data_IF_516685863549
#
_entry.id   IF_516685863549
#
_cell.length_a   1.000
_cell.length_b   1.000
_cell.length_c   1.000
_cell.angle_alpha   90.00
_cell.angle_beta   90.00
_cell.angle_gamma   90.00
#
_symmetry.space_group_name_H-M   'P 1'
#
loop_
_entity.id
_entity.type
_entity.pdbx_description
1 polymer ?
#
# COMPACT_ATOMS: atom_id res chain seq x y z
N UNK A 1 -4.88 -14.13 13.46
CA UNK A 1 -5.03 -14.30 12.45
C UNK A 1 -3.71 -15.50 11.60
N UNK A 2 -3.50 -16.58 11.30
CA UNK A 2 -2.22 -16.84 10.65
C UNK A 2 -1.75 -15.81 9.89
N UNK A 3 -0.19 -15.29 9.86
CA UNK A 3 0.18 -14.74 8.50
C UNK A 3 0.23 -15.97 7.47
N UNK A 4 -0.44 -15.24 6.63
CA UNK A 4 -0.18 -15.87 5.04
C UNK A 4 0.85 -16.92 4.78
N UNK A 5 1.07 -17.91 4.16
CA UNK A 5 1.93 -18.24 3.82
C UNK A 5 2.80 -18.05 2.43
N UNK A 6 2.59 -16.59 1.89
CA UNK A 6 2.54 -15.92 0.74
C UNK A 6 2.83 -14.45 1.43
N UNK A 7 4.17 -13.95 0.50
CA UNK A 7 4.50 -12.47 0.53
C UNK A 7 3.70 -11.65 0.39
N UNK A 8 2.48 -10.63 0.78
CA UNK A 8 1.90 -10.09 -0.02
C UNK A 8 2.22 -8.49 -0.10
N UNK A 9 2.22 -8.75 -1.52
CA UNK A 9 2.40 -6.99 -2.05
C UNK A 9 1.51 -6.06 -2.66
N UNK A 10 1.30 -4.78 -2.07
CA UNK A 10 0.43 -4.34 -2.91
C UNK A 10 1.29 -2.83 -3.99
N UNK A 11 0.55 -3.08 -5.12
CA UNK A 11 0.93 -2.52 -6.57
C UNK A 11 0.06 -1.09 -6.35
N UNK A 12 0.57 -0.37 -6.57
CA UNK A 12 0.28 1.47 -6.49
C UNK A 12 1.24 2.02 -7.87
N UNK A 13 0.14 3.64 -7.66
CA UNK A 13 0.49 4.16 -9.08
C UNK A 13 0.20 4.04 -10.35
N UNK A 14 0.80 4.26 -11.35
CA UNK A 14 0.35 3.77 -13.05
C UNK A 14 0.24 2.07 -12.97
N UNK A 15 -1.19 1.09 -12.26
CA UNK A 15 -1.48 0.19 -12.52
C UNK A 15 -2.11 -0.23 -13.54
N UNK A 16 -1.52 -1.04 -14.21
CA UNK A 16 -2.42 -1.74 -15.27
C UNK A 16 -3.04 -3.03 -15.57
N UNK A 17 -4.16 -3.28 -15.93
CA UNK A 17 -4.79 -4.47 -15.87
C UNK A 17 -3.32 -5.69 -16.59
N UNK A 18 -2.84 -4.84 -17.80
CA UNK A 18 -2.15 -6.02 -18.49
C UNK A 18 -0.50 -6.41 -17.48
N UNK A 19 -0.37 -5.23 -16.23
CA UNK A 19 1.20 -5.75 -15.50
C UNK A 19 0.67 -6.78 -14.69
N UNK A 20 -0.48 -6.97 -14.36
CA UNK A 20 -1.50 -7.77 -13.15
C UNK A 20 -2.00 -9.44 -13.90
N UNK A 21 -2.12 -9.13 -15.15
CA UNK A 21 -2.83 -10.04 -15.86
C UNK A 21 -1.08 -11.13 -16.34
N UNK A 22 -0.48 -10.45 -16.57
CA UNK A 22 0.83 -10.75 -16.81
C UNK A 22 1.96 -11.47 -16.07
N UNK A 23 1.98 -10.81 -14.59
CA UNK A 23 2.44 -11.22 -13.30
C UNK A 23 1.50 -12.86 -12.95
N UNK A 24 -0.12 -12.51 -13.56
CA UNK A 24 -0.62 -14.03 -12.81
C UNK A 24 0.27 -15.28 -13.54
N UNK A 25 0.36 -15.07 -14.74
CA UNK A 25 1.28 -16.27 -15.60
C UNK A 25 2.34 -16.59 -15.18
N UNK A 26 3.15 -15.93 -14.11
CA UNK A 26 4.39 -16.40 -13.42
C UNK A 26 3.71 -17.99 -12.34
N UNK A 27 4.89 -18.74 -12.60
CA UNK A 27 4.29 -19.89 -11.80
C UNK A 27 4.23 -19.39 -10.02
N UNK A 28 5.32 -18.76 -9.43
CA UNK A 28 5.12 -18.21 -8.40
C UNK A 28 4.60 -17.09 -7.56
N UNK A 29 3.55 -16.32 -9.11
CA UNK A 29 3.04 -15.67 -8.31
C UNK A 29 1.33 -15.39 -8.97
N UNK A 30 1.03 -14.95 -7.84
CA UNK A 30 -0.68 -15.40 -7.60
C UNK A 30 -1.01 -13.52 -7.76
N UNK A 31 -1.74 -13.23 -8.91
CA UNK A 31 -1.51 -11.28 -8.92
C UNK A 31 -3.01 -11.35 -9.36
N UNK A 32 -3.67 -10.75 -8.79
CA UNK A 32 -5.49 -10.11 -8.90
C UNK A 32 -5.80 -9.11 -8.92
N UNK A 33 -6.66 -8.33 -9.80
CA UNK A 33 -7.32 -6.87 -9.28
C UNK A 33 -8.55 -7.19 -8.07
N UNK A 34 -8.12 -6.36 -6.94
CA UNK A 34 -9.01 -6.75 -5.94
C UNK A 34 -9.94 -5.29 -5.79
N UNK A 35 -9.38 -4.73 -6.84
CA UNK A 35 -10.62 -2.86 -6.70
C UNK A 35 -11.66 -2.75 -7.66
N UNK A 36 -12.01 -4.11 -8.65
CA UNK A 36 -12.95 -4.10 -9.96
C UNK A 36 -14.03 -5.10 -8.78
N UNK A 37 -15.14 -4.50 -9.49
CA UNK A 37 -16.45 -4.67 -9.08
C UNK A 37 -16.80 -6.46 -8.92
N UNK A 38 -17.31 -6.74 -7.64
CA UNK A 38 -16.99 -8.78 -7.62
C UNK A 38 -15.73 -9.13 -7.87
N UNK A 39 -15.06 -8.72 -6.99
CA UNK A 39 -13.60 -9.36 -7.26
C UNK A 39 -13.83 -10.13 -5.42
N UNK A 40 -13.27 -11.15 -5.28
CA UNK A 40 -13.58 -11.32 -3.86
C UNK A 40 -12.64 -10.61 -2.84
N UNK A 41 -13.09 -10.93 -1.77
CA UNK A 41 -12.44 -10.13 -0.57
C UNK A 41 -10.92 -10.37 -0.33
N UNK A 42 -10.13 -10.04 0.29
CA UNK A 42 -9.05 -9.64 0.79
C UNK A 42 -8.88 -10.80 1.73
N UNK A 43 -9.49 -11.00 2.68
CA UNK A 43 -9.60 -12.33 3.63
C UNK A 43 -10.25 -13.73 2.77
N UNK A 44 -10.82 -13.52 1.79
CA UNK A 44 -10.67 -15.31 1.25
C UNK A 44 -9.96 -15.23 0.41
N UNK A 45 -8.84 -14.57 -0.30
CA UNK A 45 -7.50 -14.39 -0.72
C UNK A 45 -6.96 -14.36 -0.50
N UNK A 46 -6.15 -14.13 0.87
CA UNK A 46 -5.39 -14.67 1.90
C UNK A 46 -5.66 -15.86 1.88
N UNK A 47 -6.96 -16.12 2.64
CA UNK A 47 -6.95 -17.88 3.15
C UNK A 47 -6.95 -19.08 1.81
N UNK A 48 -6.84 -18.41 0.67
CA UNK A 48 -6.48 -19.28 -0.26
C UNK A 48 -5.58 -19.26 -0.79
N UNK A 49 -4.62 -18.26 -1.11
CA UNK A 49 -3.20 -18.34 -1.18
C UNK A 49 -1.88 -19.26 -1.05
N UNK A 50 -1.73 -19.60 -2.18
CA UNK A 50 -1.08 -20.90 -2.26
C UNK A 50 0.46 -20.85 -2.78
N UNK A 51 0.46 -19.69 -3.25
CA UNK A 51 1.98 -19.10 -3.82
C UNK A 51 2.68 -17.96 -3.21
N UNK A 52 3.94 -18.54 -3.43
CA UNK A 52 4.99 -17.45 -2.78
C UNK A 52 5.04 -16.08 -2.66
N UNK A 53 4.21 -15.32 -3.88
CA UNK A 53 3.90 -14.06 -4.12
C UNK A 53 2.78 -14.27 -3.83
N UNK A 54 1.80 -12.90 -3.37
CA UNK A 54 0.57 -12.11 -3.37
C UNK A 54 0.34 -10.86 -4.01
N UNK A 55 -0.09 -10.57 -5.44
CA UNK A 55 0.01 -9.32 -5.84
C UNK A 55 -1.18 -8.49 -5.94
N UNK A 56 -1.56 -7.80 -5.34
CA UNK A 56 -2.74 -6.80 -5.97
C UNK A 56 -2.85 -5.34 -5.68
N UNK A 57 -3.86 -4.70 -6.34
CA UNK A 57 -3.61 -3.23 -6.50
C UNK A 57 -4.99 -2.67 -5.15
N UNK A 58 -5.65 -3.52 -4.19
CA UNK A 58 -6.18 -2.73 -3.27
C UNK A 58 -5.38 -2.79 -2.22
N UNK A 59 -5.00 -1.53 -2.33
CA UNK A 59 -4.22 -0.58 -1.06
C UNK A 59 -5.26 -0.38 0.24
N UNK A 60 -5.30 -1.05 1.41
CA UNK A 60 -5.49 -1.18 2.66
C UNK A 60 -5.66 0.34 3.44
N UNK A 61 -4.80 0.87 2.91
CA UNK A 61 -4.57 2.82 3.17
C UNK A 61 -5.03 3.54 2.27
N UNK A 62 -5.83 3.13 1.08
CA UNK A 62 -6.46 3.87 -0.10
C UNK A 62 -7.20 5.54 0.38
N UNK A 63 -8.10 4.68 1.21
CA UNK A 63 -8.72 6.30 2.33
C UNK A 63 -7.77 7.32 2.36
N UNK A 64 -7.12 6.57 3.91
CA UNK A 64 -6.65 7.23 4.59
C UNK A 64 -5.17 8.17 3.83
N UNK A 65 -4.90 7.68 2.77
CA UNK A 65 -4.07 8.63 1.36
C UNK A 65 -4.71 9.37 0.61
N UNK A 66 -6.20 9.29 0.54
CA UNK A 66 -6.82 10.15 0.11
C UNK A 66 -7.28 11.48 0.78
N UNK A 67 -7.68 11.33 2.01
CA UNK A 67 -7.80 12.07 3.23
C UNK A 67 -6.36 12.98 3.50
N UNK A 68 -4.92 12.08 3.33
CA UNK A 68 -4.01 12.75 3.46
C UNK A 68 -3.40 13.78 2.90
N UNK A 69 -4.05 13.04 1.66
CA UNK A 69 -3.61 14.36 0.04
C UNK A 69 -4.74 15.55 0.10
N UNK A 70 -5.40 15.37 0.81
CA UNK A 70 -6.33 16.18 0.90
C UNK A 70 -6.00 17.67 1.87
N UNK A 71 -5.85 16.62 3.19
CA UNK A 71 -4.78 18.16 4.29
C UNK A 71 -4.20 18.22 3.77
N UNK A 72 -3.28 18.05 2.85
CA UNK A 72 -1.93 18.42 2.53
C UNK A 72 -1.91 19.51 1.64
N UNK A 73 -3.36 19.60 1.04
CA UNK A 73 -3.60 20.47 0.44
C UNK A 73 -4.38 21.71 0.93
N UNK A 74 -5.55 21.07 1.88
CA UNK A 74 -5.88 22.14 2.62
C UNK A 74 -6.26 21.71 4.30
N UNK A 75 -5.69 22.12 5.34
CA UNK A 75 -5.67 21.66 6.93
C UNK A 75 -7.17 21.97 7.62
N UNK A 76 -7.99 22.54 6.53
CA UNK A 76 -9.07 22.58 7.14
C UNK A 76 -9.99 21.11 7.13
N UNK A 77 -9.38 20.47 6.21
CA UNK A 77 -9.59 18.67 6.18
C UNK A 77 -9.43 18.11 7.13
N UNK A 78 -8.19 17.85 8.00
CA UNK A 78 -7.82 17.07 9.13
C UNK A 78 -8.81 16.26 9.68
N UNK A 79 -9.85 17.04 10.30
CA UNK A 79 -11.26 15.77 10.69
C UNK A 79 -11.33 14.41 9.93
N UNK A 80 -11.23 14.68 8.12
CA UNK A 80 -11.42 13.54 7.44
C UNK A 80 -10.78 12.61 7.62
N UNK A 81 -9.01 13.30 8.11
CA UNK A 81 -7.77 12.84 7.74
C UNK A 81 -7.98 11.69 9.05
N UNK A 82 -8.60 12.20 10.14
CA UNK A 82 -8.28 11.84 11.58
C UNK A 82 -9.49 10.66 11.55
N UNK A 83 -10.80 10.46 10.57
CA UNK A 83 -11.90 9.74 11.05
C UNK A 83 -11.86 8.34 9.58
N UNK A 84 -10.75 8.76 8.72
CA UNK A 84 -9.82 7.81 8.20
C UNK A 84 -9.35 6.70 8.33
N UNK A 85 -8.01 7.63 9.43
CA UNK A 85 -7.11 6.78 10.53
C UNK A 85 -8.00 5.98 11.17
N UNK A 86 -9.13 6.13 12.13
CA UNK A 86 -9.47 5.90 12.99
C UNK A 86 -10.37 4.53 12.55
N UNK A 87 -10.83 4.65 11.07
CA UNK A 87 -11.77 3.50 10.57
C UNK A 87 -10.74 2.39 9.60
N UNK A 88 -9.67 2.85 9.72
CA UNK A 88 -8.45 1.97 8.91
C UNK A 88 -7.68 1.38 10.42
N UNK A 89 -7.58 1.59 11.19
CA UNK A 89 -6.91 1.04 12.34
C UNK A 89 -8.38 0.12 12.83
N UNK A 90 -9.76 0.73 12.87
CA UNK A 90 -10.53 -0.83 13.37
C UNK A 90 -10.88 -1.95 12.71
N UNK A 91 -10.48 -1.43 11.23
CA UNK A 91 -10.21 -2.04 10.01
C UNK A 91 -9.48 -3.55 10.39
N UNK A 92 -8.27 -2.89 10.66
CA UNK A 92 -6.85 -3.87 11.04
C UNK A 92 -6.93 -4.49 12.28
N UNK A 93 -7.64 -4.11 13.33
CA UNK A 93 -8.09 -4.65 14.69
C UNK A 93 -9.00 -5.90 14.61
N UNK A 94 -9.65 -5.42 13.93
CA UNK A 94 -11.16 -6.62 13.47
C UNK A 94 -10.36 -7.75 12.72
N UNK A 95 -9.14 -7.32 11.76
CA UNK A 95 -8.79 -8.62 10.74
C UNK A 95 -9.39 -8.24 9.50
N UNK A 96 -10.24 -7.25 9.11
CA UNK A 96 -10.91 -7.02 8.20
C UNK A 96 -9.87 -6.68 6.68
N UNK A 97 -8.66 -5.77 7.08
CA UNK A 97 -7.61 -5.14 6.12
C UNK A 97 -6.64 -5.92 6.85
N UNK A 98 -5.36 -5.49 6.48
CA UNK A 98 -4.24 -6.18 6.42
C UNK A 98 -3.16 -5.07 6.13
N UNK A 99 -2.14 -4.62 6.72
CA UNK A 99 -0.64 -3.80 6.04
C UNK A 99 -0.23 -4.92 5.16
N UNK A 100 -0.08 -5.02 3.69
CA UNK A 100 0.90 -5.30 2.65
C UNK A 100 2.40 -5.96 3.74
N UNK A 101 3.22 -6.90 2.69
CA UNK A 101 4.93 -6.81 3.64
C UNK A 101 5.32 -5.69 2.55
N UNK A 102 4.64 -5.48 1.13
CA UNK A 102 5.64 -4.48 0.15
C UNK A 102 4.54 -3.80 -0.55
N UNK A 103 4.84 -1.97 -0.81
CA UNK A 103 4.56 -1.33 -1.49
C UNK A 103 5.03 -1.73 -3.20
N UNK A 104 5.12 -1.88 -3.57
CA UNK A 104 5.79 -1.57 -5.15
C UNK A 104 4.89 -0.15 -5.95
N UNK A 105 5.40 1.04 -5.98
CA UNK A 105 4.93 2.30 -6.52
C UNK A 105 5.52 2.49 -8.11
N UNK A 106 4.56 1.94 -8.89
CA UNK A 106 4.75 1.59 -10.09
C UNK A 106 4.83 3.30 -10.92
N UNK A 107 5.81 3.11 -11.48
CA UNK A 107 6.21 4.74 -12.29
C UNK A 107 6.41 5.97 -11.64
N UNK A 108 7.35 6.10 -10.48
CA UNK A 108 7.56 7.06 -9.56
C UNK A 108 7.32 8.27 -9.96
N UNK A 109 8.04 8.63 -11.36
CA UNK A 109 7.86 9.97 -12.34
C UNK A 109 6.72 10.43 -12.47
N UNK A 110 5.98 9.20 -12.43
CA UNK A 110 4.51 9.64 -13.56
C UNK A 110 3.01 10.13 -12.62
N UNK A 111 3.46 9.73 -10.98
CA UNK A 111 2.35 10.48 -10.19
C UNK A 111 2.77 11.49 -9.31
N UNK A 112 1.20 12.20 -9.11
CA UNK A 112 1.51 13.69 -8.79
C UNK A 112 2.74 14.09 -7.62
N UNK A 113 3.09 14.92 -7.14
CA UNK A 113 3.57 15.64 -6.14
C UNK A 113 3.20 14.85 -4.43
N UNK A 114 1.93 15.09 -4.45
CA UNK A 114 0.82 14.72 -3.40
C UNK A 114 1.55 12.95 -3.13
N UNK A 115 0.72 12.10 -4.24
CA UNK A 115 1.18 10.69 -4.39
C UNK A 115 3.03 10.36 -3.90
N UNK A 116 3.27 11.09 -4.90
CA UNK A 116 4.68 10.63 -4.48
C UNK A 116 5.13 11.32 -3.10
N UNK A 117 4.72 12.47 -2.39
CA UNK A 117 4.92 12.62 -1.17
C UNK A 117 4.30 11.47 0.01
N UNK A 118 3.28 11.30 -0.56
CA UNK A 118 2.24 10.20 0.70
C UNK A 118 3.48 8.53 0.55
N UNK A 119 3.26 8.10 -0.52
CA UNK A 119 4.44 6.87 -1.02
C UNK A 119 6.08 6.57 -0.63
N UNK A 120 6.46 7.91 -1.47
CA UNK A 120 7.69 7.84 -1.09
C UNK A 120 8.54 8.57 0.11
N UNK A 121 8.09 9.60 0.37
CA UNK A 121 8.12 10.30 1.68
C UNK A 121 7.02 9.55 2.84
N UNK A 122 5.89 10.17 3.42
CA UNK A 122 5.36 9.30 4.77
C UNK A 122 6.07 7.71 4.72
N UNK A 123 5.07 6.88 3.66
CA UNK A 123 5.31 5.33 4.28
C UNK A 123 6.68 4.98 3.73
N UNK A 124 7.72 5.26 3.10
CA UNK A 124 8.90 5.24 3.23
C UNK A 124 9.52 5.70 4.52
N UNK A 125 9.40 6.89 5.10
CA UNK A 125 10.14 6.91 6.42
C UNK A 125 9.38 6.18 7.13
N UNK A 126 8.05 5.45 7.18
CA UNK A 126 7.95 4.54 8.48
C UNK A 126 8.13 3.04 8.28
N UNK A 127 8.54 2.59 7.03
CA UNK A 127 9.19 1.77 6.64
C UNK A 127 9.87 1.32 5.53
N UNK A 128 11.47 1.99 5.28
CA UNK A 128 12.18 2.45 3.94
C UNK A 128 12.18 1.04 3.22
N UNK A 129 12.66 -0.34 3.95
CA UNK A 129 12.73 -1.80 3.08
C UNK A 129 11.06 -2.07 1.91
N UNK A 130 10.04 -1.10 2.82
CA UNK A 130 8.93 -2.14 2.54
C UNK A 130 8.23 -0.85 1.64
N UNK A 131 8.17 0.05 1.18
CA UNK A 131 8.43 0.96 0.07
C UNK A 131 8.78 1.19 -1.18
N UNK A 132 8.80 0.69 -2.50
CA UNK A 132 9.56 0.32 -3.53
C UNK A 132 8.96 1.22 -4.48
N UNK A 133 10.43 2.11 -4.95
CA UNK A 133 9.68 2.45 -6.47
C UNK A 133 10.23 1.72 -7.56
N UNK A 134 9.45 1.21 -8.09
CA UNK A 134 9.40 0.30 -9.59
C UNK A 134 9.26 0.79 -10.84
N UNK A 135 9.80 0.62 -12.15
CA UNK A 135 9.28 0.82 -13.52
C UNK A 135 8.21 0.28 -14.10
N UNK A 136 6.74 0.89 -14.54
CA UNK A 136 5.60 0.37 -14.77
C UNK A 136 5.55 -0.87 -15.74
N UNK A 137 6.66 -1.99 -15.64
CA UNK A 137 6.71 -3.10 -16.23
C UNK A 137 6.66 -4.44 -16.10
N UNK A 138 6.11 -5.74 -16.07
CA UNK A 138 6.15 -6.51 -16.26
C UNK A 138 7.48 -7.07 -15.46
N UNK A 139 8.36 -6.40 -16.40
CA UNK A 139 10.02 -7.29 -16.56
C UNK A 139 10.59 -6.67 -15.02
N UNK A 140 10.31 -5.49 -14.52
CA UNK A 140 11.28 -4.88 -13.71
C UNK A 140 10.61 -5.38 -11.98
N UNK A 141 8.95 -5.53 -12.26
CA UNK A 141 8.20 -6.01 -11.03
C UNK A 141 8.74 -7.35 -11.14
N UNK A 142 8.60 -7.98 -11.71
CA UNK A 142 9.14 -9.52 -11.51
C UNK A 142 10.62 -9.74 -11.31
N UNK A 143 11.57 -9.05 -11.73
CA UNK A 143 13.05 -8.45 -10.71
C UNK A 143 12.37 -8.30 -9.64
N UNK A 144 12.13 -7.21 -9.58
CA UNK A 144 11.69 -6.74 -8.02
C UNK A 144 11.20 -7.78 -6.86
N UNK A 145 10.46 -8.42 -7.36
CA UNK A 145 9.69 -9.29 -6.67
C UNK A 145 10.41 -10.79 -6.31
N UNK A 146 11.61 -11.14 -7.00
CA UNK A 146 12.94 -11.87 -7.02
C UNK A 146 13.87 -11.33 -6.10
N UNK A 147 14.17 -9.86 -6.08
CA UNK A 147 15.12 -9.83 -4.97
C UNK A 147 14.70 -9.17 -3.38
N UNK A 148 13.17 -9.36 -2.98
CA UNK A 148 12.57 -8.78 -2.21
C UNK A 148 13.05 -9.81 -0.98
N UNK A 149 13.92 -8.69 -0.01
CA UNK A 149 14.23 -9.72 1.46
C UNK A 149 13.27 -10.35 1.72
N UNK A 150 13.24 -11.14 2.78
CA UNK A 150 12.20 -11.83 4.09
C UNK A 150 12.16 -10.53 5.19
N UNK A 151 11.14 -10.07 5.04
CA UNK A 151 11.54 -8.70 6.05
C UNK A 151 10.89 -8.52 7.21
N UNK A 152 11.42 -7.48 7.91
CA UNK A 152 10.44 -6.95 9.27
C UNK A 152 8.65 -6.81 8.83
N UNK A 153 8.28 -7.27 9.91
CA UNK A 153 6.92 -6.72 9.80
C UNK A 153 6.92 -5.04 10.06
N UNK A 154 5.83 -4.18 9.50
CA UNK A 154 5.67 -3.04 9.71
C UNK A 154 5.67 -2.18 11.17
N UNK A 155 6.23 -1.06 11.78
CA UNK A 155 5.82 -1.09 12.91
C UNK A 155 4.45 -1.13 13.17
N UNK A 156 4.10 -1.07 14.64
CA UNK A 156 2.62 -0.74 15.06
C UNK A 156 2.01 0.48 14.11
N UNK A 157 0.69 -0.10 13.67
CA UNK A 157 0.46 1.22 12.70
C UNK A 157 -0.56 2.22 13.78
N UNK A 158 -0.47 1.91 14.49
CA UNK A 158 -1.75 3.06 15.51
C UNK A 158 -0.46 4.15 15.89
N UNK A 159 0.47 4.06 15.94
CA UNK A 159 1.48 5.49 16.73
C UNK A 159 1.64 6.16 15.14
N UNK A 160 2.00 5.86 14.48
CA UNK A 160 2.60 6.56 12.93
C UNK A 160 1.40 7.23 12.25
N UNK A 161 0.33 6.21 12.34
CA UNK A 161 -1.26 6.52 11.61
C UNK A 161 -1.44 7.96 12.02
N UNK A 162 -1.76 7.51 13.37
CA UNK A 162 -2.36 9.00 13.81
C UNK A 162 -1.50 9.94 14.21
N UNK A 163 -0.01 9.96 14.01
CA UNK A 163 0.56 11.38 13.86
C UNK A 163 0.76 11.58 12.34
N UNK A 164 0.19 11.02 11.32
CA UNK A 164 0.24 11.79 10.12
C UNK A 164 -0.17 12.84 9.72
N UNK A 165 -0.92 13.72 10.59
CA UNK A 165 -0.85 15.17 10.26
C UNK A 165 0.52 15.58 10.87
N UNK A 166 1.30 15.72 11.53
CA UNK A 166 2.55 16.03 11.74
C UNK A 166 3.56 15.80 10.35
N UNK A 167 3.59 14.88 9.85
CA UNK A 167 3.95 14.42 8.11
C UNK A 167 3.61 15.24 7.23
N UNK A 168 3.43 16.44 7.20
CA UNK A 168 3.11 17.37 5.93
C UNK A 168 4.52 18.75 6.12
N UNK A 169 5.07 18.85 5.07
CA UNK A 169 6.44 19.65 4.98
C UNK A 169 6.87 20.83 5.59
N UNK A 170 5.44 21.50 5.05
CA UNK A 170 5.34 22.85 5.30
C UNK A 170 4.34 23.49 6.28
N UNK A 171 4.10 22.34 7.17
CA UNK A 171 3.35 22.94 8.54
C UNK A 171 3.42 22.99 9.41
N UNK A 172 4.78 22.93 9.59
CA UNK A 172 5.57 22.19 11.00
C UNK A 172 5.91 23.28 11.54
N UNK A 173 6.10 24.44 10.82
CA UNK A 173 6.19 25.78 11.18
C UNK A 173 5.10 26.31 11.48
N UNK A 174 3.73 26.46 11.34
CA UNK A 174 2.46 27.09 11.67
C UNK A 174 1.57 26.74 12.78
N UNK A 175 2.25 26.22 14.00
CA UNK A 175 1.54 25.90 15.23
C UNK A 175 2.37 26.60 16.20
#
# INVERSE_FOLDING_TARGET
MRSPGSTVVVVVGEVTDAILRELGRLPNVQALRLTEEGAPTLREVLGAANRPFLVHDLDPLAAVAAAWRGFFDDPSTIGVLRVETESALTAFAAGESVLPDYYLVLDPEGITPAESQWWLGVLAAVAPSRVLPVEATTAAVQRMLASLPTGRAWPDPTGWLRGLHLQVPDRAGLL
#
